data_IF_993130307322
#
_entry.id   IF_993130307322
#
_cell.length_a   1.000
_cell.length_b   1.000
_cell.length_c   1.000
_cell.angle_alpha   90.00
_cell.angle_beta   90.00
_cell.angle_gamma   90.00
#
_symmetry.space_group_name_H-M   'P 1'
#
loop_
_entity.id
_entity.type
_entity.pdbx_description
1 polymer ?
#
# COMPACT_ATOMS: atom_id res chain seq x y z
N UNK A 1 -8.10 -5.28 19.23
CA UNK A 1 -7.34 -4.33 17.70
C UNK A 1 -8.62 -5.06 17.01
N UNK A 2 -8.91 -5.86 16.17
CA UNK A 2 -9.74 -6.41 15.57
C UNK A 2 -11.35 -5.90 15.62
N UNK A 3 -11.69 -6.34 16.81
CA UNK A 3 -13.19 -5.26 16.89
C UNK A 3 -12.91 -4.23 17.16
N UNK A 4 -11.76 -3.21 17.21
CA UNK A 4 -11.79 -1.93 17.05
C UNK A 4 -11.84 -1.39 15.48
N UNK A 5 -11.14 -1.91 14.72
CA UNK A 5 -10.83 -1.94 13.66
C UNK A 5 -12.40 -1.49 12.50
N UNK A 6 -13.05 -3.17 12.49
CA UNK A 6 -14.32 -3.35 12.28
C UNK A 6 -15.51 -2.34 12.76
N UNK A 7 -15.00 -1.73 13.93
CA UNK A 7 -16.03 -0.97 14.42
C UNK A 7 -16.08 0.58 13.90
N UNK A 8 -14.64 1.17 13.49
CA UNK A 8 -14.31 2.05 12.69
C UNK A 8 -14.84 2.16 11.56
N UNK A 9 -15.03 0.92 10.40
CA UNK A 9 -15.09 0.63 9.50
C UNK A 9 -16.90 0.73 9.17
N UNK A 10 -17.62 0.01 10.40
CA UNK A 10 -18.62 0.38 10.25
C UNK A 10 -19.08 1.93 10.76
N UNK A 11 -18.77 2.68 10.95
CA UNK A 11 -18.87 4.07 11.82
C UNK A 11 -18.92 4.69 10.45
N UNK A 12 -17.20 4.68 10.09
CA UNK A 12 -17.26 5.71 8.86
C UNK A 12 -16.64 4.89 7.79
N UNK A 13 -16.85 3.80 7.54
CA UNK A 13 -17.28 3.52 5.80
C UNK A 13 -15.83 3.20 5.53
N UNK A 14 -14.56 3.12 6.29
CA UNK A 14 -13.31 3.26 6.00
C UNK A 14 -12.55 2.61 7.22
N UNK A 15 -11.73 1.39 6.70
CA UNK A 15 -10.65 1.09 8.03
C UNK A 15 -9.55 2.00 8.16
N UNK A 16 -9.41 1.87 9.56
CA UNK A 16 -8.47 2.98 9.62
C UNK A 16 -6.25 2.84 9.46
N UNK A 17 -6.06 3.89 8.99
CA UNK A 17 -4.71 3.76 8.54
C UNK A 17 -3.89 4.20 9.48
N UNK A 18 -4.15 5.45 10.02
CA UNK A 18 -3.57 5.88 11.42
C UNK A 18 -4.08 6.83 12.27
N UNK A 19 -4.53 6.70 13.37
CA UNK A 19 -5.11 6.89 14.27
C UNK A 19 -4.39 8.27 15.10
N UNK A 20 -4.62 8.70 15.47
CA UNK A 20 -4.11 9.80 16.74
C UNK A 20 -5.26 10.83 17.32
N UNK A 21 -5.78 10.57 18.66
CA UNK A 21 -6.19 11.14 19.34
C UNK A 21 -7.93 10.73 19.38
N UNK A 22 -7.83 9.56 18.88
CA UNK A 22 -9.36 9.05 18.53
C UNK A 22 -9.87 9.10 17.45
N UNK A 23 -9.23 9.76 16.06
CA UNK A 23 -8.86 10.23 14.74
C UNK A 23 -8.73 10.12 14.12
N UNK A 24 -9.08 9.32 12.33
CA UNK A 24 -8.38 9.10 11.64
C UNK A 24 -7.62 10.32 10.77
N UNK A 25 -6.39 10.54 11.06
CA UNK A 25 -5.88 11.64 10.35
C UNK A 25 -5.10 11.30 8.99
N UNK A 26 -5.08 10.35 8.30
CA UNK A 26 -4.53 9.75 6.90
C UNK A 26 -3.04 10.25 6.89
N UNK A 27 -2.54 10.31 7.49
CA UNK A 27 -1.03 10.77 7.45
C UNK A 27 -0.31 9.86 6.74
N UNK A 28 -0.40 8.60 7.27
CA UNK A 28 0.65 7.59 6.56
C UNK A 28 0.37 7.56 5.19
N UNK A 29 1.57 6.37 4.69
CA UNK A 29 1.15 5.81 3.80
C UNK A 29 0.20 4.77 3.25
N UNK A 30 -0.26 4.02 2.14
CA UNK A 30 -0.29 2.67 2.35
C UNK A 30 -1.84 2.34 3.14
N UNK A 31 -2.09 1.23 3.41
CA UNK A 31 -3.59 0.75 3.52
C UNK A 31 -3.20 -0.59 4.69
N UNK A 32 -2.81 0.16 6.12
CA UNK A 32 -2.31 -0.62 6.89
C UNK A 32 -3.09 -1.80 7.09
N UNK A 33 -4.87 -1.43 7.66
CA UNK A 33 -5.37 -2.56 7.98
C UNK A 33 -5.48 -3.56 7.32
N UNK A 34 -5.58 -3.72 5.74
CA UNK A 34 -5.31 -5.19 5.07
C UNK A 34 -4.65 -6.07 5.67
N UNK A 35 -3.56 -5.83 5.74
CA UNK A 35 -2.31 -7.33 5.95
C UNK A 35 -2.50 -7.81 7.79
N UNK A 36 -3.22 -6.63 8.09
CA UNK A 36 -3.59 -6.97 9.71
C UNK A 36 -4.70 -7.53 9.83
N UNK A 37 -5.56 -7.21 9.25
CA UNK A 37 -6.80 -8.22 9.21
C UNK A 37 -7.08 -9.59 8.91
N UNK A 38 -6.14 -9.48 7.45
CA UNK A 38 -5.79 -10.98 6.75
C UNK A 38 -4.76 -11.44 7.60
N UNK A 39 -3.80 -11.47 8.15
CA UNK A 39 -2.82 -11.75 8.92
C UNK A 39 -3.63 -12.92 9.85
N UNK A 40 -4.40 -11.52 10.65
CA UNK A 40 -4.98 -12.06 11.99
C UNK A 40 -5.84 -13.58 11.41
N UNK A 41 -6.85 -13.41 10.36
CA UNK A 41 -7.57 -14.13 9.93
C UNK A 41 -7.26 -15.36 10.02
N UNK A 42 -6.01 -15.57 8.95
CA UNK A 42 -5.55 -16.58 8.22
C UNK A 42 -4.40 -17.51 9.80
N UNK A 43 -4.64 -16.91 10.75
CA UNK A 43 -3.44 -17.26 12.01
C UNK A 43 -4.90 -17.68 13.05
N UNK A 44 -6.15 -17.74 12.56
CA UNK A 44 -7.21 -18.77 13.58
C UNK A 44 -8.32 -17.56 14.08
N UNK A 45 -7.45 -15.92 14.62
CA UNK A 45 -8.16 -14.91 15.15
C UNK A 45 -9.32 -14.51 14.45
N UNK A 46 -10.68 -15.51 14.04
CA UNK A 46 -11.60 -15.61 13.17
C UNK A 46 -12.96 -15.08 13.94
N UNK A 47 -13.16 -14.35 14.95
CA UNK A 47 -13.77 -14.04 16.13
C UNK A 47 -14.78 -12.77 15.46
N UNK A 48 -14.62 -12.48 14.10
CA UNK A 48 -15.07 -11.41 13.22
C UNK A 48 -15.86 -11.37 11.76
N UNK A 49 -16.96 -10.99 11.68
CA UNK A 49 -17.58 -11.02 10.44
C UNK A 49 -16.56 -10.97 9.03
N UNK A 50 -16.20 -11.57 8.64
CA UNK A 50 -14.71 -11.72 7.25
C UNK A 50 -15.35 -11.26 6.17
N UNK A 51 -16.65 -11.50 5.79
CA UNK A 51 -17.23 -11.18 4.55
C UNK A 51 -17.54 -9.46 4.52
N UNK A 52 -17.57 -9.13 5.87
CA UNK A 52 -18.24 -7.41 5.72
C UNK A 52 -16.48 -6.78 5.99
N UNK A 53 -15.45 -7.67 6.55
CA UNK A 53 -14.18 -7.17 6.37
C UNK A 53 -13.47 -7.21 5.28
N UNK A 54 -13.93 -8.45 4.85
CA UNK A 54 -13.81 -8.64 2.78
C UNK A 54 -14.08 -6.88 2.14
N UNK A 55 -15.75 -7.14 2.35
CA UNK A 55 -15.81 -5.51 1.56
C UNK A 55 -15.32 -4.59 1.67
N UNK A 56 -14.92 -4.06 3.08
CA UNK A 56 -14.09 -2.85 3.31
C UNK A 56 -12.97 -2.84 2.54
N UNK A 57 -12.41 -4.05 2.71
CA UNK A 57 -10.97 -4.09 2.21
C UNK A 57 -10.68 -4.26 0.52
N UNK A 58 -11.88 -4.68 -0.02
CA UNK A 58 -11.86 -4.55 -1.72
C UNK A 58 -12.73 -3.15 -2.01
N UNK A 59 -13.26 -2.39 -1.26
CA UNK A 59 -13.52 -0.97 -1.72
C UNK A 59 -12.35 -0.32 -1.01
N UNK A 60 -11.34 -0.49 -0.35
CA UNK A 60 -10.41 0.45 -0.42
C UNK A 60 -9.52 0.40 -1.77
N UNK A 61 -9.15 -1.39 -1.97
CA UNK A 61 -8.46 -1.43 -3.22
C UNK A 61 -8.79 -0.86 -4.80
N UNK A 62 -10.33 -0.73 -4.71
CA UNK A 62 -11.02 -0.54 -5.96
C UNK A 62 -11.50 0.40 -6.15
N UNK A 63 -11.70 1.43 -4.93
CA UNK A 63 -12.63 2.68 -5.28
C UNK A 63 -11.82 3.33 -6.08
N UNK A 64 -12.23 4.65 -7.11
CA UNK A 64 -11.50 5.22 -7.56
C UNK A 64 -10.99 6.66 -6.49
N UNK A 65 -9.36 6.75 -7.08
CA UNK A 65 -8.37 7.90 -6.20
C UNK A 65 -9.24 9.03 -5.45
N UNK A 66 -10.21 9.62 -6.44
CA UNK A 66 -11.04 10.69 -5.85
C UNK A 66 -12.08 10.70 -4.83
N UNK A 67 -12.48 9.44 -4.54
CA UNK A 67 -13.15 8.60 -3.62
C UNK A 67 -12.85 8.24 -2.69
N UNK A 68 -11.42 7.85 -2.78
CA UNK A 68 -10.37 6.85 -1.61
C UNK A 68 -9.83 7.66 -0.95
N UNK A 69 -10.63 7.22 0.68
CA UNK A 69 -9.71 7.88 1.62
C UNK A 69 -8.34 7.60 1.90
N UNK A 70 -8.49 5.97 1.62
CA UNK A 70 -7.01 5.33 2.09
C UNK A 70 -6.04 5.44 0.83
N UNK A 71 -6.93 5.10 -0.30
CA UNK A 71 -5.75 4.89 -1.53
C UNK A 71 -5.92 6.61 -2.60
N UNK A 72 -5.66 7.82 -2.76
CA UNK A 72 -5.76 8.58 -3.03
C UNK A 72 -5.46 9.02 -4.55
N UNK A 73 -4.37 7.82 -5.23
CA UNK A 73 -3.72 8.11 -6.23
C UNK A 73 -4.03 6.69 -6.78
N UNK A 74 -4.93 5.87 -6.28
CA UNK A 74 -5.81 4.66 -6.81
C UNK A 74 -6.00 4.46 -8.07
N UNK A 75 -6.38 5.29 -8.80
CA UNK A 75 -6.23 5.55 -10.34
C UNK A 75 -4.81 5.58 -11.19
N UNK A 76 -4.43 6.11 -10.95
CA UNK A 76 -3.23 6.00 -11.46
C UNK A 76 -2.54 4.48 -10.77
N UNK A 77 -2.48 3.62 -9.90
CA UNK A 77 -2.00 2.71 -9.35
C UNK A 77 -2.54 1.47 -10.18
N UNK A 78 -4.12 1.81 -10.17
CA UNK A 78 -4.83 0.58 -11.19
C UNK A 78 -4.37 0.75 -12.48
N UNK A 79 -4.59 1.74 -12.91
CA UNK A 79 -3.79 1.82 -14.52
C UNK A 79 -3.11 1.46 -14.94
N UNK A 80 -1.72 1.93 -14.10
CA UNK A 80 -0.63 1.80 -14.90
C UNK A 80 -0.02 0.89 -13.97
N UNK A 81 -0.61 0.10 -13.00
CA UNK A 81 0.88 -1.06 -11.75
C UNK A 81 1.68 -0.23 -10.81
N UNK A 82 1.77 1.43 -11.30
CA UNK A 82 2.46 1.86 -10.44
C UNK A 82 1.98 3.12 -9.82
N UNK A 83 2.19 3.89 -8.42
CA UNK A 83 2.22 5.53 -8.54
C UNK A 83 3.17 6.60 -8.63
N UNK A 84 2.50 7.22 -9.83
CA UNK A 84 3.89 8.27 -10.88
C UNK A 84 4.57 9.07 -8.99
N UNK A 85 5.33 9.62 -9.48
CA UNK A 85 5.90 10.67 -8.52
C UNK A 85 5.09 11.81 -8.47
N UNK A 86 4.85 12.09 -9.33
CA UNK A 86 3.82 13.55 -9.75
C UNK A 86 2.27 13.24 -9.22
N UNK A 87 2.05 11.86 -8.57
CA UNK A 87 0.76 11.89 -8.45
C UNK A 87 0.74 11.90 -6.73
N UNK A 88 1.97 11.79 -5.83
CA UNK A 88 2.14 11.56 -5.09
C UNK A 88 3.58 12.29 -4.33
N UNK A 89 3.69 13.53 -4.06
CA UNK A 89 4.94 14.56 -3.94
C UNK A 89 5.85 13.81 -3.63
N UNK A 90 5.85 12.95 -2.34
CA UNK A 90 6.73 12.97 -0.96
C UNK A 90 6.47 11.33 -1.40
N UNK A 91 6.95 10.57 -1.46
CA UNK A 91 6.21 9.17 -1.04
C UNK A 91 5.96 8.69 -2.19
N UNK A 92 5.75 8.44 -3.73
CA UNK A 92 5.50 7.55 -4.73
C UNK A 92 5.35 5.71 -4.16
N UNK A 93 6.94 5.86 -3.91
CA UNK A 93 7.96 4.68 -3.97
C UNK A 93 6.69 3.85 -2.77
N UNK A 94 6.75 4.34 -1.38
CA UNK A 94 6.02 3.55 -0.28
C UNK A 94 4.81 3.53 -0.16
N UNK A 95 3.73 4.40 -1.17
CA UNK A 95 2.59 4.31 -1.13
C UNK A 95 2.50 2.97 -2.24
N UNK A 96 2.87 2.74 -3.02
CA UNK A 96 3.22 1.31 -3.94
C UNK A 96 3.30 0.41 -3.29
N UNK A 97 4.47 0.27 -2.84
CA UNK A 97 5.15 -0.59 -2.26
C UNK A 97 4.14 -0.94 -0.68
N UNK A 98 3.23 -0.13 -0.21
CA UNK A 98 2.40 -0.37 0.95
C UNK A 98 1.31 -1.10 0.60
N UNK A 99 0.89 -0.31 -0.80
CA UNK A 99 -0.33 -0.99 -1.58
C UNK A 99 0.34 -2.56 -2.24
N UNK A 100 1.32 -2.95 -2.80
CA UNK A 100 1.24 -3.95 -3.19
C UNK A 100 1.35 -5.40 -1.94
N UNK A 101 1.72 -4.99 -0.67
CA UNK A 101 1.84 -5.75 0.24
C UNK A 101 0.37 -5.92 0.49
N UNK A 102 -0.59 -4.87 0.61
CA UNK A 102 -2.17 -4.57 0.46
C UNK A 102 -2.93 -5.82 0.09
N UNK A 103 -2.08 -5.56 -0.96
CA UNK A 103 -3.31 -6.39 -2.31
C UNK A 103 -2.02 -8.10 -2.11
N UNK A 104 -1.15 -8.55 -2.05
CA UNK A 104 -0.62 -9.27 -1.96
C UNK A 104 -1.66 -10.16 -0.34
N UNK A 105 -1.52 -9.58 0.55
CA UNK A 105 -2.57 -10.13 1.60
C UNK A 105 -4.06 -10.32 1.20
N UNK A 106 -4.49 -9.24 -0.04
CA UNK A 106 -6.00 -9.64 -0.04
C UNK A 106 -6.47 -10.42 -0.79
N UNK A 107 -5.14 -10.92 -1.83
CA UNK A 107 -5.28 -11.71 -2.72
C UNK A 107 -5.12 -13.73 -1.72
N UNK A 108 -4.52 -13.32 -0.43
CA UNK A 108 -4.32 -14.48 -0.04
C UNK A 108 -5.64 -14.65 0.74
N UNK A 109 -6.23 -13.71 0.88
CA UNK A 109 -7.58 -13.98 2.02
C UNK A 109 -8.72 -14.08 0.95
N UNK A 110 -8.60 -13.66 -0.54
CA UNK A 110 -9.83 -13.52 -1.51
C UNK A 110 -9.78 -15.13 -2.10
N UNK A 111 -8.45 -16.11 -2.14
CA UNK A 111 -7.72 -17.40 -2.80
C UNK A 111 -8.71 -18.18 -1.21
N UNK A 112 -8.76 -18.21 -0.22
CA UNK A 112 -9.39 -18.37 0.99
C UNK A 112 -10.96 -18.67 0.90
N UNK A 113 -10.97 -17.69 0.88
CA UNK A 113 -12.73 -17.60 0.36
C UNK A 113 -13.45 -18.26 -0.77
N UNK A 114 -12.57 -18.38 -1.93
CA UNK A 114 -13.26 -19.12 -2.98
C UNK A 114 -13.15 -18.23 -3.76
N UNK A 115 -12.98 -16.59 -3.79
CA UNK A 115 -12.96 -15.51 -4.69
C UNK A 115 -11.66 -15.58 -5.90
N UNK A 116 -12.04 -16.58 -6.65
CA UNK A 116 -11.00 -16.56 -7.48
C UNK A 116 -10.16 -15.40 -8.52
N UNK A 117 -11.69 -15.00 -9.23
CA UNK A 117 -10.93 -13.59 -9.90
C UNK A 117 -10.50 -12.60 -8.70
N UNK A 118 -10.56 -12.39 -7.67
CA UNK A 118 -10.31 -11.10 -6.92
C UNK A 118 -9.06 -12.09 -6.56
N UNK A 119 -8.63 -12.95 -6.38
CA UNK A 119 -7.77 -13.26 -5.56
C UNK A 119 -6.36 -13.47 -7.14
N UNK A 120 -6.62 -13.59 -8.13
CA UNK A 120 -5.96 -13.40 -9.49
C UNK A 120 -5.62 -12.26 -9.92
N UNK A 121 -6.54 -11.02 -9.47
CA UNK A 121 -6.47 -9.60 -9.69
C UNK A 121 -5.17 -8.98 -8.85
N UNK A 122 -5.70 -9.35 -7.69
CA UNK A 122 -4.86 -8.67 -6.43
C UNK A 122 -3.28 -9.62 -6.26
N UNK A 123 -3.46 -10.44 -6.78
CA UNK A 123 -2.07 -11.07 -7.08
C UNK A 123 -1.09 -10.56 -8.18
N UNK A 124 -1.85 -10.26 -9.23
CA UNK A 124 -1.11 -9.29 -10.63
C UNK A 124 -0.81 -8.08 -9.63
N UNK A 125 -1.98 -7.42 -9.59
CA UNK A 125 -1.34 -5.84 -8.92
C UNK A 125 -0.43 -6.35 -7.97
N UNK A 126 -0.43 -6.81 -6.96
CA UNK A 126 0.93 -7.13 -6.22
C UNK A 126 2.32 -6.78 -6.36
N UNK A 127 2.34 -7.73 -7.68
CA UNK A 127 3.36 -8.13 -8.64
C UNK A 127 4.35 -6.69 -9.51
N UNK A 128 3.50 -5.27 -9.46
CA UNK A 128 3.64 -4.09 -9.62
C UNK A 128 5.08 -3.69 -9.04
N UNK A 129 5.37 -3.74 -7.59
CA UNK A 129 6.74 -3.04 -7.26
C UNK A 129 7.72 -3.08 -8.84
N UNK A 130 7.98 -4.79 -9.31
CA UNK A 130 9.08 -4.44 -10.36
C UNK A 130 8.95 -3.18 -11.33
N UNK A 131 7.65 -3.00 -11.38
CA UNK A 131 7.86 -1.65 -12.47
C UNK A 131 9.15 -0.79 -11.46
N UNK A 132 9.06 -0.34 -10.83
CA UNK A 132 10.11 0.05 -9.51
C UNK A 132 11.56 0.03 -9.69
N UNK A 133 11.80 -1.36 -10.28
CA UNK A 133 13.41 -2.15 -10.20
C UNK A 133 14.18 -1.78 -11.38
N UNK A 134 15.08 -0.64 -10.67
CA UNK A 134 16.38 -0.25 -11.67
C UNK A 134 17.90 -1.43 -11.73
N UNK A 135 17.37 -1.55 -12.84
CA UNK A 135 18.68 -2.94 -12.75
C UNK A 135 20.10 -2.04 -12.72
N UNK A 136 20.00 -1.04 -12.96
CA UNK A 136 21.33 0.02 -13.20
C UNK A 136 21.55 0.37 -11.84
N UNK A 137 20.85 0.82 -11.29
CA UNK A 137 21.22 1.00 -9.47
C UNK A 137 21.07 -0.24 -8.29
N UNK A 138 20.26 -1.40 -8.94
CA UNK A 138 20.19 -2.22 -7.98
C UNK A 138 19.27 -2.08 -7.06
N UNK A 139 18.23 -1.20 -7.22
CA UNK A 139 17.59 -0.84 -6.26
C UNK A 139 15.87 0.02 -6.72
N UNK A 140 14.93 0.59 -5.95
CA UNK A 140 13.93 0.54 -7.00
C UNK A 140 14.01 2.52 -7.07
N UNK A 141 13.43 2.99 -8.25
CA UNK A 141 13.66 4.35 -8.31
C UNK A 141 12.09 5.05 -8.38
N UNK A 142 11.59 6.06 -7.91
CA UNK A 142 10.58 6.89 -8.68
C UNK A 142 10.23 6.58 -10.13
N UNK A 143 9.48 6.43 -10.87
CA UNK A 143 8.63 6.41 -12.14
C UNK A 143 7.64 8.03 -12.40
N UNK A 144 7.97 8.59 -13.49
CA UNK A 144 7.69 9.75 -14.01
C UNK A 144 6.18 8.87 -14.42
N UNK A 145 4.83 9.79 -14.80
CA UNK A 145 3.64 9.73 -15.30
C UNK A 145 3.82 9.28 -16.73
N UNK A 146 5.25 9.45 -17.34
CA UNK A 146 5.42 8.89 -18.92
C UNK A 146 5.99 7.34 -19.07
N UNK A 147 6.74 7.07 -17.65
CA UNK A 147 6.92 5.86 -17.51
C UNK A 147 8.31 6.03 -17.33
N UNK A 148 9.25 6.60 -17.40
CA UNK A 148 10.65 6.88 -16.92
C UNK A 148 11.05 6.96 -15.52
N UNK A 149 11.62 6.71 -15.44
CA UNK A 149 12.92 6.66 -14.15
C UNK A 149 13.12 7.87 -14.08
N UNK A 150 12.82 8.04 -12.51
CA UNK A 150 13.29 10.08 -12.29
C UNK A 150 14.65 10.44 -12.06
N UNK A 151 14.95 11.27 -13.06
CA UNK A 151 16.46 11.98 -13.40
C UNK A 151 16.31 13.45 -12.27
N UNK A 152 17.33 13.82 -11.84
CA UNK A 152 18.57 13.15 -11.45
C UNK A 152 18.03 12.13 -9.89
N UNK A 153 18.58 11.00 -9.53
CA UNK A 153 18.28 9.84 -8.82
C UNK A 153 19.55 9.84 -8.04
N UNK A 154 19.59 9.90 -6.30
CA UNK A 154 20.62 9.50 -5.76
C UNK A 154 19.56 8.57 -4.57
N UNK A 155 20.21 7.40 -4.47
CA UNK A 155 20.03 6.31 -3.85
C UNK A 155 20.08 6.71 -2.20
N UNK A 156 20.66 7.54 -2.29
CA UNK A 156 21.36 7.61 -0.71
C UNK A 156 20.87 9.06 0.09
N UNK A 157 19.71 9.70 -0.61
CA UNK A 157 18.76 10.57 -0.23
C UNK A 157 17.40 9.93 -0.06
N UNK A 158 17.53 9.89 1.49
CA UNK A 158 15.89 9.72 2.15
C UNK A 158 15.66 11.19 2.77
N UNK A 159 14.42 11.56 2.18
CA UNK A 159 13.63 12.62 2.37
C UNK A 159 12.46 11.86 3.60
N UNK A 160 12.35 12.23 4.89
CA UNK A 160 11.73 12.58 6.03
C UNK A 160 11.15 13.56 5.75
N UNK A 161 9.75 14.12 5.28
CA UNK A 161 9.07 15.45 5.50
C UNK A 161 9.87 16.49 4.65
N UNK A 162 10.73 15.94 3.39
CA UNK A 162 11.09 17.64 3.04
C UNK A 162 10.24 16.77 1.63
N UNK A 163 10.48 17.94 0.88
CA UNK A 163 9.70 18.13 -0.56
C UNK A 163 10.66 17.88 -1.60
N UNK A 164 10.71 16.60 -1.53
CA UNK A 164 11.46 15.69 -2.57
C UNK A 164 11.04 15.03 -3.46
N UNK A 165 10.44 14.94 -4.84
CA UNK A 165 10.13 14.29 -5.94
C UNK A 165 10.46 12.78 -5.41
N UNK A 166 9.41 11.81 -5.43
CA UNK A 166 9.46 10.78 -5.08
C UNK A 166 10.28 9.76 -4.69
N UNK A 167 10.40 10.25 -3.42
CA UNK A 167 11.53 9.61 -2.62
C UNK A 167 10.83 8.39 -1.46
N UNK A 168 11.50 7.59 -0.97
CA UNK A 168 11.47 7.38 -0.41
C UNK A 168 11.22 7.81 1.03
N UNK A 169 10.52 6.77 2.01
CA UNK A 169 10.07 7.39 3.39
C UNK A 169 10.66 6.02 4.16
N UNK A 170 11.55 6.69 5.00
CA UNK A 170 12.53 5.92 5.77
C UNK A 170 12.46 4.70 5.88
N UNK A 171 11.82 4.03 6.23
CA UNK A 171 11.68 2.38 6.66
C UNK A 171 11.89 1.56 5.41
N UNK A 172 12.09 2.04 3.92
CA UNK A 172 13.06 1.36 3.09
C UNK A 172 14.60 1.26 2.87
N UNK A 173 14.93 2.46 3.57
CA UNK A 173 16.38 2.38 4.22
C UNK A 173 16.91 1.60 4.99
N UNK A 174 15.82 1.10 6.23
CA UNK A 174 16.44 0.39 7.32
C UNK A 174 15.90 -0.98 6.67
N UNK A 175 15.65 -1.55 5.63
CA UNK A 175 14.91 -3.05 4.98
C UNK A 175 16.45 -3.22 4.31
N UNK A 176 16.97 -2.33 4.00
CA UNK A 176 17.98 -2.62 2.99
C UNK A 176 19.47 -3.20 3.66
N UNK A 177 20.33 -4.25 3.09
CA UNK A 177 21.35 -4.56 4.07
C UNK A 177 22.55 -3.81 4.53
N UNK A 178 22.02 -3.62 5.77
CA UNK A 178 23.21 -2.34 6.48
C UNK A 178 24.62 -2.88 5.99
N UNK A 179 25.41 -2.37 5.57
CA UNK A 179 26.75 -2.33 5.51
C UNK A 179 27.22 -3.59 6.80
N UNK A 180 26.51 -3.06 8.25
CA UNK A 180 27.70 -3.78 9.15
C UNK A 180 26.84 -5.37 9.22
N UNK A 181 25.62 -6.13 8.41
CA UNK A 181 25.21 -7.24 8.61
C UNK A 181 25.92 -7.94 7.06
N UNK A 182 27.15 -7.64 6.44
CA UNK A 182 28.16 -8.30 5.58
C UNK A 182 29.71 -8.51 6.37
#
# INVERSE_FOLDING_TARGET
>A
MIHTMMGMYKEHGWFPKWELYGRETLTMEGDPSIPVLVDSWMKGLQDFDIDEAYKGMYKSATTPGKDNLMRPDNDDYMSKGYVPMESQYDNSVSHALEYYVADYALSTLAEALGKKEDAKLFRKRSMGYKNYYSKDFGTLRPITKEGKFYEPFDPKEGANFAPSPGFHEGCLLYTSPSPRDT
#
